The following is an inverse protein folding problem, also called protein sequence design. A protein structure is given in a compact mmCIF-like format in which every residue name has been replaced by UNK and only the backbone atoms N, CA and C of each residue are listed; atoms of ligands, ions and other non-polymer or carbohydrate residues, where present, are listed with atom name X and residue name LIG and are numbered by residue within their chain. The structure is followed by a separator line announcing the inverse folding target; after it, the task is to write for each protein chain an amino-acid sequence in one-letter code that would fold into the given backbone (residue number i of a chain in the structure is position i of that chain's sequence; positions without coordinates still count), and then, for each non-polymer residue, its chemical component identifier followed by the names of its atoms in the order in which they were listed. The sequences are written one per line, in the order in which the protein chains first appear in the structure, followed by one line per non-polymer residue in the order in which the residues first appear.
data_IF_823769989987
#
_entry.id   IF_823769989987
#
_cell.length_a   1.000
_cell.length_b   1.000
_cell.length_c   1.000
_cell.angle_alpha   90.00
_cell.angle_beta   90.00
_cell.angle_gamma   90.00
#
_symmetry.space_group_name_H-M   'P 1'
#
loop_
_entity.id
_entity.type
_entity.pdbx_description
1 polymer ?
#
# COMPACT_ATOMS: atom_id res chain seq x y z
N UNK A 1 17.10 9.36 -9.55
CA UNK A 1 16.04 8.64 -10.91
C UNK A 1 16.66 9.33 -11.76
N UNK A 2 16.43 8.46 -13.11
CA UNK A 2 16.52 9.38 -14.36
C UNK A 2 14.99 9.40 -14.47
N UNK A 3 15.17 10.97 -15.04
CA UNK A 3 13.77 11.48 -15.98
C UNK A 3 13.38 10.80 -16.98
N UNK A 4 12.04 10.49 -17.42
CA UNK A 4 11.67 9.45 -18.85
C UNK A 4 11.63 10.94 -19.68
N UNK A 5 12.42 10.23 -21.16
CA UNK A 5 11.67 11.42 -22.11
C UNK A 5 10.13 11.66 -22.33
N UNK A 6 9.68 13.06 -22.80
CA UNK A 6 8.59 13.16 -23.26
C UNK A 6 7.91 11.98 -24.50
N UNK A 7 7.22 11.87 -24.35
CA UNK A 7 6.49 11.02 -25.63
C UNK A 7 6.24 12.31 -26.80
N UNK A 8 6.95 11.97 -28.06
CA UNK A 8 6.71 12.97 -29.76
C UNK A 8 5.74 13.66 -29.71
N UNK A 9 4.08 12.21 -29.29
CA UNK A 9 3.21 12.92 -29.99
C UNK A 9 2.10 12.40 -28.76
N UNK A 10 0.80 12.79 -28.38
CA UNK A 10 -0.08 12.09 -28.17
C UNK A 10 -0.39 10.94 -28.20
N UNK A 11 0.10 9.98 -27.09
CA UNK A 11 -0.36 8.46 -26.96
C UNK A 11 -0.83 7.75 -26.13
N UNK A 12 -1.67 6.84 -26.83
CA UNK A 12 -2.96 6.11 -25.77
C UNK A 12 -1.96 4.99 -25.26
N UNK A 13 -2.43 4.64 -24.20
CA UNK A 13 -1.80 3.16 -23.38
C UNK A 13 -2.58 2.56 -22.93
N UNK A 14 -2.91 1.18 -23.54
CA UNK A 14 -4.02 -0.17 -22.39
C UNK A 14 -5.39 0.34 -23.87
N UNK A 15 -6.59 -0.36 -23.37
CA UNK A 15 -7.78 -0.64 -23.84
C UNK A 15 -8.77 -0.68 -23.06
N UNK A 16 -9.95 0.35 -24.04
CA UNK A 16 -10.62 0.28 -23.64
C UNK A 16 -11.67 -0.98 -22.43
N UNK A 17 -12.22 -0.62 -20.99
CA UNK A 17 -12.29 0.81 -20.38
C UNK A 17 -11.17 1.50 -19.88
N UNK A 18 -9.98 0.62 -19.89
CA UNK A 18 -8.52 0.97 -19.00
C UNK A 18 -7.53 1.40 -19.49
N UNK A 19 -7.79 3.20 -20.04
CA UNK A 19 -6.79 3.39 -21.35
C UNK A 19 -6.53 4.67 -20.22
N UNK A 20 -4.91 5.19 -20.80
CA UNK A 20 -4.48 6.21 -20.27
C UNK A 20 -4.04 6.90 -21.38
N UNK A 21 -3.79 8.36 -21.35
CA UNK A 21 -3.12 9.08 -23.05
C UNK A 21 -2.10 9.89 -22.03
N UNK A 22 -0.93 9.93 -22.31
CA UNK A 22 0.48 10.68 -22.37
C UNK A 22 0.52 11.85 -23.60
N UNK A 23 0.96 13.00 -23.07
CA UNK A 23 0.95 14.37 -24.39
C UNK A 23 2.71 14.75 -23.86
N UNK A 24 2.85 15.48 -25.25
CA UNK A 24 3.81 16.04 -25.18
C UNK A 24 4.46 16.52 -24.19
N UNK A 25 3.22 17.68 -23.21
CA UNK A 25 3.34 18.61 -22.58
C UNK A 25 3.84 17.73 -21.14
N UNK A 26 4.08 16.57 -21.16
CA UNK A 26 4.37 16.41 -19.95
C UNK A 26 3.03 15.16 -18.93
N UNK A 27 1.72 16.14 -19.74
CA UNK A 27 0.48 15.59 -18.91
C UNK A 27 0.32 14.04 -19.55
N UNK A 28 0.19 13.02 -17.92
CA UNK A 28 -0.07 11.66 -17.97
C UNK A 28 -1.96 11.70 -17.37
N UNK A 29 -2.95 11.44 -18.56
CA UNK A 29 -4.06 11.43 -18.25
C UNK A 29 -4.41 10.01 -18.14
N UNK A 30 -4.84 10.15 -16.46
CA UNK A 30 -5.36 8.12 -16.40
C UNK A 30 -6.97 8.02 -16.36
N UNK A 31 -7.41 9.30 -16.54
CA UNK A 31 -8.91 9.36 -16.76
C UNK A 31 -9.57 10.05 -18.10
N UNK A 32 -9.19 9.56 -19.46
CA UNK A 32 -9.25 10.47 -20.51
C UNK A 32 -10.82 10.44 -21.11
N UNK A 33 -11.50 9.54 -20.03
CA UNK A 33 -13.02 9.59 -20.72
C UNK A 33 -13.97 9.90 -19.50
N UNK A 34 -13.53 10.34 -18.05
CA UNK A 34 -13.93 11.17 -17.66
C UNK A 34 -14.18 12.93 -17.27
N UNK A 35 -15.32 13.63 -17.77
CA UNK A 35 -15.72 14.72 -17.34
C UNK A 35 -15.17 15.65 -16.03
N UNK A 36 -14.90 14.98 -15.13
CA UNK A 36 -14.39 14.88 -13.95
C UNK A 36 -12.26 14.60 -14.40
N UNK A 37 -11.87 16.31 -13.68
CA UNK A 37 -10.08 15.69 -12.99
C UNK A 37 -9.57 16.48 -12.31
N UNK A 38 -8.58 15.93 -11.03
CA UNK A 38 -7.42 16.88 -10.55
C UNK A 38 -6.75 16.29 -11.20
N UNK A 39 -5.37 17.40 -10.92
CA UNK A 39 -4.18 17.93 -11.30
C UNK A 39 -3.22 17.38 -10.13
N UNK A 40 -2.38 17.11 -10.41
CA UNK A 40 -0.94 17.35 -9.55
C UNK A 40 -0.01 17.03 -10.51
N UNK A 41 1.67 17.63 -10.07
CA UNK A 41 2.66 17.80 -10.82
C UNK A 41 3.58 16.37 -9.86
N UNK A 42 3.89 15.62 -10.45
CA UNK A 42 4.68 14.27 -9.91
C UNK A 42 5.88 14.60 -10.41
N UNK A 43 6.79 13.65 -10.01
CA UNK A 43 8.63 13.97 -10.06
C UNK A 43 8.65 13.63 -12.03
N UNK A 44 9.96 14.54 -12.53
CA UNK A 44 10.17 14.38 -13.68
C UNK A 44 9.38 15.34 -14.54
N UNK A 45 8.77 16.04 -13.95
CA UNK A 45 8.63 16.98 -14.84
C UNK A 45 6.86 16.82 -15.16
N UNK A 46 6.55 16.05 -14.74
CA UNK A 46 5.49 15.51 -15.38
C UNK A 46 3.73 15.80 -14.47
N UNK A 47 2.72 15.98 -14.70
CA UNK A 47 1.23 16.57 -14.17
C UNK A 47 0.47 14.93 -14.60
N UNK A 48 -0.10 15.11 -13.70
CA UNK A 48 -0.94 13.76 -13.68
C UNK A 48 -2.15 14.15 -13.78
N UNK A 49 -3.52 13.33 -14.32
CA UNK A 49 -4.60 14.09 -14.51
C UNK A 49 -5.63 12.45 -14.21
N UNK A 50 -6.49 12.28 -13.01
CA UNK A 50 -7.32 11.72 -12.65
C UNK A 50 -8.69 12.25 -12.34
N UNK A 51 -9.66 11.32 -12.54
CA UNK A 51 -11.12 11.50 -12.13
C UNK A 51 -10.67 10.67 -10.42
N UNK A 52 -11.28 11.81 -9.49
CA UNK A 52 -10.86 11.39 -7.88
C UNK A 52 -12.30 10.54 -7.37
N UNK A 53 -13.54 10.69 -8.35
CA UNK A 53 -14.46 9.80 -8.04
C UNK A 53 -13.94 7.98 -8.32
N UNK A 54 -13.01 7.74 -9.27
CA UNK A 54 -12.57 6.73 -9.72
C UNK A 54 -11.22 6.30 -9.49
N UNK A 55 -10.85 7.26 -7.97
CA UNK A 55 -9.32 6.76 -7.70
C UNK A 55 -9.74 6.39 -5.94
N UNK A 56 -8.24 6.01 -5.51
CA UNK A 56 -8.76 5.26 -4.17
C UNK A 56 -7.19 5.77 -4.08
N UNK A 57 -6.51 6.18 -2.71
CA UNK A 57 -5.50 6.35 -1.98
C UNK A 57 -5.60 5.57 -1.46
N UNK A 58 -4.56 4.05 -1.11
CA UNK A 58 -4.35 2.84 -0.64
C UNK A 58 -3.49 3.38 0.73
N UNK A 59 -3.45 3.04 1.73
CA UNK A 59 -2.69 3.95 3.09
C UNK A 59 -2.50 2.54 3.51
N UNK A 60 -0.97 2.00 3.59
CA UNK A 60 -0.63 0.51 3.48
C UNK A 60 0.33 0.36 5.26
N UNK A 61 -0.48 -0.42 5.70
CA UNK A 61 0.49 -0.95 7.27
C UNK A 61 1.02 0.52 8.24
N UNK A 62 0.20 1.52 8.10
CA UNK A 62 0.66 2.99 8.44
C UNK A 62 0.46 2.15 10.09
N UNK A 63 0.45 1.44 11.22
CA UNK A 63 0.20 0.67 12.27
C UNK A 63 1.08 1.14 13.69
N UNK A 64 1.22 1.12 14.64
CA UNK A 64 1.77 0.87 15.64
C UNK A 64 3.02 -0.39 15.52
N UNK A 65 2.35 -1.19 15.47
CA UNK A 65 3.40 -2.47 15.16
C UNK A 65 4.77 -2.70 14.16
N UNK A 66 4.36 -1.40 13.13
CA UNK A 66 5.10 -1.25 12.40
C UNK A 66 6.09 0.32 12.55
N UNK A 67 5.93 0.80 13.24
CA UNK A 67 5.87 2.20 13.26
C UNK A 67 6.81 2.56 14.73
N UNK A 68 6.16 1.95 15.86
CA UNK A 68 6.28 2.31 17.10
C UNK A 68 7.96 1.73 17.22
N UNK A 69 8.87 2.56 18.21
CA UNK A 69 10.64 2.05 18.17
C UNK A 69 10.06 1.24 18.84
N UNK A 70 9.66 0.67 19.97
CA UNK A 70 9.56 -0.42 20.94
C UNK A 70 9.32 -1.63 20.18
N UNK A 71 8.24 -1.29 19.00
CA UNK A 71 8.04 -2.91 18.18
C UNK A 71 9.02 -3.16 16.79
N UNK A 72 9.21 -2.03 16.34
CA UNK A 72 10.49 -2.51 15.15
C UNK A 72 11.42 -0.66 15.16
N UNK A 73 12.18 -1.03 14.00
CA UNK A 73 13.55 0.00 13.98
C UNK A 73 13.11 0.63 11.96
N UNK A 74 12.26 1.60 12.19
CA UNK A 74 11.88 1.76 10.51
C UNK A 74 11.69 3.38 10.79
N UNK A 75 13.23 3.98 10.21
CA UNK A 75 13.15 5.41 10.31
C UNK A 75 12.41 5.98 8.79
N UNK A 76 12.85 5.32 7.79
CA UNK A 76 11.92 5.79 6.74
C UNK A 76 10.82 5.69 6.54
N UNK A 77 9.75 4.97 7.49
CA UNK A 77 8.40 4.36 7.89
C UNK A 77 7.77 5.40 8.16
N UNK A 78 8.82 5.90 9.21
CA UNK A 78 8.17 7.33 9.91
C UNK A 78 8.76 8.99 9.09
N UNK A 79 9.67 8.51 8.30
CA UNK A 79 9.61 9.82 7.35
C UNK A 79 8.45 9.96 6.84
N UNK A 80 7.67 9.15 6.43
CA UNK A 80 5.88 9.08 5.64
C UNK A 80 4.64 9.66 6.65
N UNK A 81 4.73 9.62 7.53
CA UNK A 81 4.03 10.14 8.68
C UNK A 81 3.77 11.07 8.13
N UNK A 82 4.46 12.29 8.32
CA UNK A 82 4.45 13.93 8.16
C UNK A 82 3.74 13.87 6.42
N UNK A 83 4.44 13.63 5.52
CA UNK A 83 3.82 13.67 3.90
C UNK A 83 2.66 13.40 4.11
N UNK A 84 1.87 12.08 4.29
CA UNK A 84 0.83 11.58 4.53
C UNK A 84 -0.50 12.37 5.12
N UNK A 85 -0.01 13.35 6.46
CA UNK A 85 -0.85 14.34 7.30
C UNK A 85 -1.29 15.16 6.23
N UNK A 86 -0.22 15.84 5.14
CA UNK A 86 -0.37 16.55 4.63
C UNK A 86 -1.24 16.53 3.25
N UNK A 87 -0.94 15.21 3.01
CA UNK A 87 -1.71 14.73 1.91
C UNK A 87 -3.25 14.47 1.93
N UNK A 88 -3.31 13.49 2.75
CA UNK A 88 -4.66 12.97 2.97
C UNK A 88 -6.01 14.11 3.26
N UNK A 89 -6.25 15.78 3.63
CA UNK A 89 -6.76 16.66 3.80
C UNK A 89 -6.91 16.80 2.52
N UNK A 90 -6.31 17.19 1.61
CA UNK A 90 -6.49 17.70 0.28
C UNK A 90 -7.09 16.53 -0.58
N UNK A 91 -6.37 15.14 -0.58
CA UNK A 91 -7.41 13.96 -1.21
C UNK A 91 -8.46 13.25 -0.99
N UNK A 92 -8.87 14.05 0.14
CA UNK A 92 -10.45 14.10 1.20
C UNK A 92 -11.42 15.28 0.07
N UNK A 93 -11.21 16.17 -0.16
CA UNK A 93 -11.29 17.80 -0.19
C UNK A 93 -11.82 17.02 -1.22
N UNK A 94 -10.93 16.73 -2.74
CA UNK A 94 -10.82 16.31 -3.86
C UNK A 94 -11.88 14.98 -4.42
N UNK A 95 -12.61 14.90 -3.43
CA UNK A 95 -13.24 13.38 -3.73
C UNK A 95 -12.48 11.93 -3.71
N UNK A 96 -11.16 11.90 -3.60
CA UNK A 96 -10.60 10.75 -3.85
C UNK A 96 -10.84 9.93 -2.70
N UNK A 97 -11.02 8.82 -2.75
CA UNK A 97 -11.19 7.11 -1.93
C UNK A 97 -10.01 7.19 -0.89
N UNK A 98 -10.18 7.15 0.50
CA UNK A 98 -9.28 7.10 1.37
C UNK A 98 -9.76 5.80 1.71
N UNK A 99 -8.36 4.44 1.22
CA UNK A 99 -8.67 3.11 2.29
C UNK A 99 -7.65 2.96 2.70
N UNK A 100 -7.90 2.54 4.30
CA UNK A 100 -6.95 1.88 5.24
C UNK A 100 -6.77 0.60 5.00
N UNK A 101 -5.63 0.16 4.54
CA UNK A 101 -5.17 -0.98 4.01
C UNK A 101 -4.11 -1.70 5.07
N UNK A 102 -4.85 -2.36 6.40
CA UNK A 102 -4.05 -3.24 7.59
C UNK A 102 -4.26 -3.81 7.85
N UNK A 103 -3.32 -4.83 8.43
CA UNK A 103 -3.48 -6.01 9.20
C UNK A 103 -4.27 -5.32 10.33
N UNK A 104 -5.39 -6.95 10.56
CA UNK A 104 -6.60 -7.15 11.63
C UNK A 104 -7.06 -8.48 11.45
N UNK A 105 -6.25 -9.37 12.06
CA UNK A 105 -6.78 -10.97 11.95
C UNK A 105 -7.70 -11.36 13.11
N UNK A 106 -8.42 -12.13 12.98
CA UNK A 106 -9.23 -12.53 13.95
C UNK A 106 -8.86 -14.03 14.22
N UNK A 107 -9.77 -14.73 15.24
CA UNK A 107 -8.76 -15.73 15.63
C UNK A 107 -9.25 -17.27 14.39
N UNK A 108 -9.87 -17.01 13.84
CA UNK A 108 -10.25 -17.93 12.38
C UNK A 108 -9.13 -18.07 11.57
N UNK A 109 -8.68 -16.56 11.30
CA UNK A 109 -7.78 -16.55 10.08
C UNK A 109 -6.60 -17.19 10.50
N UNK A 110 -5.49 -17.30 11.82
CA UNK A 110 -4.63 -17.60 12.77
C UNK A 110 -4.37 -19.39 11.87
N UNK A 111 -5.88 -20.41 11.69
CA UNK A 111 -5.55 -21.47 11.13
C UNK A 111 -5.56 -21.66 9.88
N UNK A 112 -5.52 -20.40 9.25
CA UNK A 112 -5.07 -20.23 7.49
C UNK A 112 -3.58 -20.16 7.40
N UNK A 113 -2.98 -19.38 8.26
CA UNK A 113 -1.86 -18.77 8.07
C UNK A 113 -0.52 -19.46 7.54
N UNK A 114 -0.04 -19.38 7.06
CA UNK A 114 1.20 -20.56 5.82
C UNK A 114 2.29 -20.64 7.12
N UNK A 115 2.59 -21.40 7.49
CA UNK A 115 4.28 -21.50 8.30
C UNK A 115 5.00 -20.51 8.12
N UNK A 116 5.61 -19.84 7.35
CA UNK A 116 6.19 -19.39 6.31
C UNK A 116 5.89 -17.75 6.36
N UNK A 117 4.91 -17.47 6.90
CA UNK A 117 4.41 -16.08 6.70
C UNK A 117 4.58 -16.05 8.43
N UNK A 118 3.92 -17.07 9.47
CA UNK A 118 3.58 -17.18 10.62
C UNK A 118 5.15 -17.04 11.22
N UNK A 119 6.28 -17.38 10.48
CA UNK A 119 7.69 -17.39 10.78
C UNK A 119 8.20 -15.98 10.69
N UNK A 120 8.19 -15.16 9.98
CA UNK A 120 8.35 -13.87 9.89
C UNK A 120 7.84 -12.97 11.10
N UNK A 121 7.14 -13.23 11.90
CA UNK A 121 6.47 -12.45 13.12
C UNK A 121 6.68 -13.26 13.93
N UNK A 122 7.68 -14.35 14.46
CA UNK A 122 8.12 -15.21 15.48
C UNK A 122 9.13 -14.18 16.23
N UNK A 123 9.59 -12.92 15.94
CA UNK A 123 10.71 -12.15 16.80
C UNK A 123 10.74 -10.70 16.57
N UNK A 124 9.50 -10.11 17.34
CA UNK A 124 9.76 -8.78 17.43
C UNK A 124 11.01 -8.03 17.47
N UNK A 125 10.94 -7.00 17.50
CA UNK A 125 12.12 -5.80 18.38
C UNK A 125 12.28 -6.20 19.73
N UNK A 126 11.72 -7.14 20.32
CA UNK A 126 11.09 -6.79 21.86
C UNK A 126 12.60 -7.70 22.67
N UNK A 127 13.29 -8.11 21.57
CA UNK A 127 15.03 -8.77 21.84
C UNK A 127 14.28 -10.22 22.81
N UNK A 128 13.32 -10.78 22.64
CA UNK A 128 12.83 -11.94 23.13
C UNK A 128 11.94 -12.49 21.99
N UNK A 129 12.40 -14.02 21.42
CA UNK A 129 11.40 -14.76 20.94
C UNK A 129 9.50 -14.81 21.82
N UNK A 130 9.01 -15.20 21.11
CA UNK A 130 7.13 -14.94 21.72
C UNK A 130 7.08 -16.77 21.14
N UNK A 131 6.20 -16.72 22.37
CA UNK A 131 5.71 -18.04 22.70
C UNK A 131 4.31 -18.52 22.85
N UNK A 132 3.15 -18.46 21.97
CA UNK A 132 3.67 -19.27 20.24
C UNK A 132 4.35 -18.56 19.36
N UNK A 133 4.87 -18.99 18.68
CA UNK A 133 5.73 -18.28 17.76
C UNK A 133 4.99 -17.48 16.67
N UNK A 134 4.70 -16.40 16.02
CA UNK A 134 4.10 -16.02 15.29
C UNK A 134 2.88 -14.72 14.94
N UNK A 135 2.19 -14.79 14.47
CA UNK A 135 1.13 -13.81 13.96
C UNK A 135 -0.05 -14.43 15.02
N UNK A 136 -0.36 -13.60 16.05
CA UNK A 136 -1.39 -13.73 17.05
C UNK A 136 -0.96 -14.10 18.43
N UNK A 137 0.96 -14.33 18.69
CA UNK A 137 1.45 -14.41 19.91
C UNK A 137 0.89 -13.01 20.71
N UNK A 138 1.27 -13.06 21.80
CA UNK A 138 1.00 -11.88 22.71
C UNK A 138 2.41 -11.17 23.42
N UNK A 139 2.27 -10.20 23.14
CA UNK A 139 3.79 -8.72 23.11
C UNK A 139 3.12 -8.17 24.82
N UNK A 140 2.42 -8.92 25.69
CA UNK A 140 2.14 -8.54 26.83
C UNK A 140 0.84 -7.45 26.79
N UNK A 141 0.62 -6.97 28.38
CA UNK A 141 -0.53 -6.19 28.58
C UNK A 141 -0.41 -4.61 28.08
N UNK A 142 0.79 -4.23 27.50
CA UNK A 142 0.82 -2.83 26.50
C UNK A 142 0.91 -3.13 25.09
N UNK A 143 0.95 -3.99 24.33
CA UNK A 143 1.11 -3.82 23.01
C UNK A 143 -0.14 -5.00 22.64
N UNK A 144 -0.69 -5.64 23.05
CA UNK A 144 -1.61 -6.77 22.90
C UNK A 144 -0.69 -7.88 21.71
N UNK A 145 -2.30 -8.69 21.07
CA UNK A 145 -1.35 -9.74 20.43
C UNK A 145 -1.38 -9.26 19.39
N UNK A 146 0.17 -10.33 18.41
CA UNK A 146 0.50 -9.48 17.69
C UNK A 146 -0.40 -9.72 16.07
N UNK A 147 -0.61 -8.15 15.83
CA UNK A 147 -1.69 -8.06 14.29
C UNK A 147 -2.90 -8.65 14.73
N UNK A 148 -3.52 -8.89 15.67
CA UNK A 148 -5.29 -9.05 15.70
C UNK A 148 -6.30 -7.77 16.12
N UNK A 149 -6.87 -7.94 15.34
CA UNK A 149 -7.89 -6.60 14.93
C UNK A 149 -8.06 -6.10 16.54
N UNK A 150 -8.31 -5.16 16.87
CA UNK A 150 -8.54 -4.08 17.75
C UNK A 150 -7.65 -4.08 19.30
N UNK A 151 -6.52 -5.20 18.73
CA UNK A 151 -5.03 -5.08 19.73
C UNK A 151 -4.26 -3.41 19.55
N UNK A 152 -3.73 -2.63 20.46
CA UNK A 152 -3.05 -1.90 20.24
C UNK A 152 -2.04 -1.64 19.53
N UNK A 153 -1.49 -2.45 18.80
CA UNK A 153 -0.44 -2.68 17.95
C UNK A 153 -1.32 -2.58 16.54
N UNK A 154 -2.09 -3.10 16.24
CA UNK A 154 -3.14 -2.75 14.84
C UNK A 154 -3.58 -2.02 14.65
N UNK A 155 -3.61 -1.09 15.53
CA UNK A 155 -4.11 0.82 15.59
C UNK A 155 -3.08 1.57 15.09
N UNK A 156 -3.89 2.84 13.96
CA UNK A 156 -2.49 3.91 13.28
C UNK A 156 -2.07 4.45 14.21
N UNK A 157 -0.66 4.59 13.62
CA UNK A 157 0.37 5.15 14.25
C UNK A 157 -0.05 6.80 14.39
N UNK A 158 0.70 7.09 16.00
CA UNK A 158 0.24 8.20 16.26
C UNK A 158 0.63 9.41 14.93
N UNK A 159 -0.17 10.62 15.50
CA UNK A 159 -0.29 11.81 14.21
C UNK A 159 -1.12 11.67 13.17
N UNK A 160 -1.47 10.28 12.99
CA UNK A 160 -2.55 9.94 11.58
C UNK A 160 -3.63 9.80 12.18
N UNK A 161 -4.88 10.59 11.64
CA UNK A 161 -6.33 11.00 12.22
C UNK A 161 -7.41 10.54 10.75
N UNK A 162 -8.08 9.35 10.95
CA UNK A 162 -8.90 8.98 10.40
C UNK A 162 -10.24 9.92 10.03
N UNK A 163 -11.18 9.99 8.81
CA UNK A 163 -12.45 10.72 8.79
C UNK A 163 -13.14 9.80 8.42
N UNK A 164 -14.98 10.50 9.00
CA UNK A 164 -15.71 8.92 8.78
C UNK A 164 -15.88 8.72 7.46
N UNK A 165 -15.88 9.22 6.44
CA UNK A 165 -15.46 9.00 4.50
C UNK A 165 -14.91 8.16 4.37
N UNK A 166 -13.54 7.66 5.64
CA UNK A 166 -12.50 6.82 5.36
C UNK A 166 -12.89 5.48 5.30
N UNK A 167 -12.54 4.39 4.44
CA UNK A 167 -12.90 3.11 4.25
C UNK A 167 -11.55 2.24 4.97
N UNK A 168 -11.95 1.11 5.62
CA UNK A 168 -11.27 0.09 6.28
C UNK A 168 -10.87 -1.21 5.22
N UNK A 169 -9.90 -1.71 5.44
CA UNK A 169 -9.71 -2.99 4.27
C UNK A 169 -8.91 -3.60 5.04
N UNK A 170 -8.97 -4.73 6.35
CA UNK A 170 -8.42 -5.54 6.80
C UNK A 170 -7.64 -6.58 5.77
N UNK A 171 -6.30 -6.88 6.28
CA UNK A 171 -5.69 -7.86 5.07
C UNK A 171 -5.22 -8.85 6.21
N UNK A 172 -5.11 -10.11 5.68
CA UNK A 172 -4.72 -11.76 6.60
C UNK A 172 -3.64 -11.61 6.12
N UNK A 173 -2.81 -11.50 4.82
CA UNK A 173 -1.64 -11.72 4.73
C UNK A 173 -1.19 -10.64 4.28
N UNK A 174 0.49 -10.74 3.52
CA UNK A 174 1.34 -9.72 3.36
C UNK A 174 0.46 -8.85 1.79
N UNK A 175 0.30 -9.22 0.83
CA UNK A 175 -0.96 -8.33 0.22
C UNK A 175 -2.10 -8.21 0.44
N UNK A 176 -2.32 -7.17 0.07
CA UNK A 176 -4.07 -6.98 0.16
C UNK A 176 -4.79 -7.15 -0.55
N UNK A 177 -4.06 -8.02 -1.87
CA UNK A 177 -4.87 -8.20 -3.37
C UNK A 177 -4.66 -9.63 -2.97
N UNK A 178 -5.54 -10.55 -2.16
CA UNK A 178 -5.65 -12.41 -2.15
C UNK A 178 -6.33 -12.91 -3.15
N UNK A 179 -6.59 -12.31 -4.18
CA UNK A 179 -7.06 -13.17 -5.38
C UNK A 179 -8.38 -13.90 -5.09
N UNK A 180 -8.81 -14.09 -3.78
CA UNK A 180 -10.00 -14.29 -3.09
C UNK A 180 -11.20 -13.70 -2.78
N UNK A 181 -12.50 -14.23 -2.75
CA UNK A 181 -13.16 -13.94 -2.76
C UNK A 181 -13.72 -12.90 -1.59
N UNK A 182 -12.87 -13.09 -0.68
CA UNK A 182 -12.49 -13.04 0.76
C UNK A 182 -11.87 -11.66 1.30
N UNK A 183 -11.17 -11.14 0.20
CA UNK A 183 -10.29 -9.94 -0.29
C UNK A 183 -11.79 -8.66 0.16
N UNK A 184 -11.17 -7.96 1.33
CA UNK A 184 -11.86 -7.22 1.58
C UNK A 184 -11.44 -6.02 0.82
N UNK A 185 -9.93 -5.81 0.51
CA UNK A 185 -9.98 -4.84 -0.67
C UNK A 185 -10.46 -4.61 -1.78
N UNK A 186 -10.64 -5.88 -2.38
CA UNK A 186 -10.94 -6.21 -3.60
C UNK A 186 -12.17 -6.19 -3.61
N UNK A 187 -12.87 -6.42 -2.76
CA UNK A 187 -14.54 -5.89 -2.77
C UNK A 187 -14.78 -4.91 -3.13
N UNK A 188 -14.06 -4.06 -1.88
CA UNK A 188 -14.49 -2.31 -1.94
C UNK A 188 -13.91 -1.47 -3.40
N UNK A 189 -12.82 -1.98 -3.58
CA UNK A 189 -12.70 -1.47 -4.94
C UNK A 189 -13.18 -2.41 -5.83
N UNK A 190 -14.23 -2.92 -6.29
CA UNK A 190 -15.12 -3.06 -6.85
C UNK A 190 -16.28 -2.80 -6.56
N UNK A 191 -16.80 -2.31 -5.47
CA UNK A 191 -18.04 -1.68 -5.27
C UNK A 191 -18.16 -0.34 -5.64
N UNK A 192 -16.96 0.19 -5.31
CA UNK A 192 -17.12 1.85 -5.53
C UNK A 192 -16.43 2.05 -7.00
N UNK A 193 -16.14 0.80 -7.58
CA UNK A 193 -15.93 0.81 -9.18
C UNK A 193 -14.33 1.82 -9.36
N UNK A 194 -13.16 1.28 -8.77
CA UNK A 194 -12.48 2.00 -8.70
C UNK A 194 -11.93 1.54 -9.83
N UNK A 195 -10.53 2.16 -10.64
CA UNK A 195 -10.31 2.37 -11.92
C UNK A 195 -8.29 2.88 -11.58
N UNK A 196 -8.13 3.67 -10.72
CA UNK A 196 -7.17 4.16 -10.41
C UNK A 196 -6.86 4.05 -8.88
N UNK A 197 -5.29 3.83 -8.49
CA UNK A 197 -4.49 3.10 -7.37
C UNK A 197 -3.63 4.25 -6.86
N UNK A 198 -3.85 4.91 -5.73
CA UNK A 198 -2.57 5.50 -5.27
C UNK A 198 -1.90 4.42 -4.36
N UNK A 199 -0.80 5.19 -3.77
CA UNK A 199 -0.33 4.07 -2.83
C UNK A 199 0.50 5.17 -1.83
N UNK A 200 0.46 4.72 -0.65
CA UNK A 200 1.42 5.41 0.37
C UNK A 200 1.36 4.67 1.87
N UNK A 201 1.98 4.89 2.60
CA UNK A 201 2.50 3.92 3.87
C UNK A 201 3.48 2.67 3.74
N UNK A 202 3.55 2.02 4.53
CA UNK A 202 4.88 1.01 4.83
C UNK A 202 4.13 -0.41 4.63
N UNK A 203 5.31 -1.13 4.11
CA UNK A 203 6.69 -1.20 3.74
C UNK A 203 6.63 -0.99 2.29
N UNK A 204 7.27 -0.08 1.69
CA UNK A 204 7.68 0.41 0.28
C UNK A 204 8.80 -1.02 -0.10
N UNK A 205 9.89 -1.13 0.94
CA UNK A 205 10.44 -2.20 0.39
C UNK A 205 9.92 -3.73 0.01
N UNK A 206 8.81 -4.10 0.55
CA UNK A 206 7.66 -5.08 0.40
C UNK A 206 6.94 -4.71 -0.71
N UNK A 207 6.02 -3.51 -0.88
CA UNK A 207 5.81 -3.39 -2.19
C UNK A 207 6.45 -3.13 -3.93
N UNK A 208 7.65 -2.71 -3.68
CA UNK A 208 8.41 -2.98 -4.30
C UNK A 208 8.99 -3.96 -5.52
N UNK A 209 8.54 -5.36 -4.89
CA UNK A 209 8.53 -6.40 -5.28
C UNK A 209 7.46 -6.74 -6.18
N UNK A 210 6.18 -5.81 -6.52
CA UNK A 210 5.43 -6.11 -6.97
C UNK A 210 5.00 -5.05 -8.03
N UNK A 211 5.83 -3.92 -7.99
CA UNK A 211 5.16 -2.86 -9.03
C UNK A 211 6.15 -3.20 -10.64
N UNK A 212 7.06 -4.15 -10.24
CA UNK A 212 8.22 -4.82 -11.15
C UNK A 212 7.95 -6.21 -11.57
N UNK A 213 6.40 -6.62 -10.99
CA UNK A 213 6.58 -8.19 -11.40
C UNK A 213 5.96 -8.70 -12.98
N UNK A 214 6.98 -7.73 -13.98
CA UNK A 214 6.69 -7.99 -15.43
C UNK A 214 8.33 -8.27 -15.79
N UNK A 215 8.84 -9.41 -15.79
CA UNK A 215 10.07 -9.66 -15.99
C UNK A 215 11.10 -8.91 -17.02
N UNK A 216 12.36 -9.22 -16.34
CA UNK A 216 13.40 -9.20 -17.61
C UNK A 216 15.03 -9.90 -16.82
N UNK A 217 14.94 -10.70 -17.22
CA UNK A 217 16.33 -11.58 -17.56
C UNK A 217 17.63 -11.30 -16.58
N UNK A 218 18.07 -12.28 -15.59
CA UNK A 218 19.65 -11.85 -15.70
C UNK A 218 19.87 -13.23 -16.28
N UNK A 219 20.63 -12.78 -17.57
CA UNK A 219 21.41 -13.29 -18.43
C UNK A 219 22.61 -13.53 -17.48
N UNK A 220 23.18 -14.75 -18.13
CA UNK A 220 24.52 -15.76 -17.22
C UNK A 220 25.49 -15.17 -17.55
N UNK A 221 26.35 -15.58 -16.23
CA UNK A 221 27.72 -15.19 -16.73
C UNK A 221 28.20 -16.74 -15.77
N UNK A 222 28.49 -17.62 -17.25
CA UNK A 222 29.26 -18.66 -17.52
C UNK A 222 30.43 -18.67 -16.42
N UNK A 223 31.14 -19.48 -15.34
CA UNK A 223 32.93 -19.56 -15.29
C UNK A 223 33.86 -18.89 -15.56
N UNK A 224 35.02 -18.52 -14.28
CA UNK A 224 35.80 -18.76 -14.46
C UNK A 224 36.10 -19.17 -13.15
N UNK A 225 36.97 -19.66 -12.30
CA UNK A 225 38.13 -20.74 -13.06
C UNK A 225 39.37 -20.76 -12.08
N UNK A 226 39.50 -20.95 -10.82
CA UNK A 226 40.97 -20.95 -10.18
C UNK A 226 40.70 -21.58 -8.77
#
# INVERSE_FOLDING_TARGET
MNVRPSVLRSTTYGTSPHTWIEHPSGLVDLSPNSTQGIKFSVFGDRTVRLDPSKAALIVVDMQNYFLHPELRDHPTGLECVKPLKDVLPVLRQAGVNIIWLNWGLEEQDLLSIPPCLSRCFSKPKLGKWVDPPGLGADLGSKYGRILMKGEWNTKLYEGLETEPQDLWANKIRMSGFQGSSDSELEKRLRELGIKTLLFAGVNADQVRSWIFSTESNKQGSVYQGQ
#
